data_IF_871311138575
#
_entry.id   IF_871311138575
#
_cell.length_a   1.000
_cell.length_b   1.000
_cell.length_c   1.000
_cell.angle_alpha   90.00
_cell.angle_beta   90.00
_cell.angle_gamma   90.00
#
_symmetry.space_group_name_H-M   'P 1'
#
loop_
_entity.id
_entity.type
_entity.pdbx_description
1 polymer ?
#
# COMPACT_ATOMS: atom_id res chain seq x y z
N UNK A 1 -14.00 -25.06 1.67
CA UNK A 1 -13.30 -24.75 0.96
C UNK A 1 -12.32 -23.73 2.02
N UNK A 2 -11.25 -24.52 3.36
CA UNK A 2 -10.89 -23.33 4.17
C UNK A 2 -10.10 -22.30 3.63
N UNK A 3 -10.35 -21.03 4.40
CA UNK A 3 -9.92 -19.52 3.92
C UNK A 3 -8.34 -19.66 4.78
N UNK A 4 -7.51 -20.48 5.22
CA UNK A 4 -6.29 -20.28 5.91
C UNK A 4 -5.50 -21.47 4.80
N UNK A 5 -6.38 -21.92 3.97
CA UNK A 5 -5.45 -22.81 2.95
C UNK A 5 -5.84 -21.87 1.26
N UNK A 6 -6.40 -20.92 1.52
CA UNK A 6 -6.26 -19.66 0.14
C UNK A 6 -4.83 -18.92 0.22
N UNK A 7 -4.76 -18.22 1.74
CA UNK A 7 -3.54 -17.48 1.95
C UNK A 7 -2.60 -18.04 2.03
N UNK A 8 -2.19 -19.70 2.34
CA UNK A 8 -0.84 -20.23 2.41
C UNK A 8 -0.77 -20.36 0.70
N UNK A 9 -1.61 -20.45 0.26
CA UNK A 9 -1.11 -20.43 -1.45
C UNK A 9 -0.99 -19.66 -2.17
N UNK A 10 -1.36 -18.34 -1.48
CA UNK A 10 -0.65 -16.76 -1.97
C UNK A 10 0.28 -16.37 -1.26
N UNK A 11 0.84 -16.94 0.06
CA UNK A 11 1.78 -16.32 0.26
C UNK A 11 2.92 -17.55 -0.17
N UNK A 12 2.81 -18.32 -0.87
CA UNK A 12 3.96 -18.96 -1.55
C UNK A 12 4.18 -20.23 -0.54
N UNK A 13 4.46 -21.46 -0.99
CA UNK A 13 5.35 -22.62 -0.68
C UNK A 13 6.68 -22.33 0.24
N UNK A 14 6.32 -22.40 1.73
CA UNK A 14 7.78 -22.70 1.76
C UNK A 14 8.35 -23.97 1.59
N UNK A 15 9.93 -23.99 0.94
CA UNK A 15 10.55 -24.22 0.48
C UNK A 15 10.80 -25.68 1.13
N UNK A 16 11.19 -26.48 0.75
CA UNK A 16 11.39 -27.82 1.64
C UNK A 16 11.94 -28.05 2.26
N UNK A 17 12.19 -28.66 3.62
CA UNK A 17 12.76 -28.52 4.93
C UNK A 17 14.04 -29.82 4.71
N UNK A 18 14.06 -30.61 3.42
CA UNK A 18 15.05 -31.74 3.44
C UNK A 18 16.30 -31.06 2.86
N UNK A 19 17.08 -32.01 3.39
CA UNK A 19 18.45 -32.01 3.59
C UNK A 19 19.27 -31.75 2.28
N UNK A 20 20.50 -30.81 2.10
CA UNK A 20 21.13 -31.26 0.27
C UNK A 20 20.98 -32.42 -0.01
N UNK A 21 20.44 -32.47 -1.52
CA UNK A 21 20.28 -33.88 -2.06
C UNK A 21 21.92 -34.51 -2.16
N UNK A 22 22.04 -35.60 -1.36
CA UNK A 22 23.72 -36.32 -1.83
C UNK A 22 23.51 -37.66 -2.74
N UNK A 23 24.07 -37.41 -4.01
CA UNK A 23 24.16 -38.27 -5.16
C UNK A 23 24.42 -39.83 -4.21
N UNK A 24 25.59 -39.55 -3.81
CA UNK A 24 26.25 -40.97 -3.35
C UNK A 24 25.46 -41.79 -2.62
N UNK A 25 24.44 -40.55 -1.69
CA UNK A 25 23.21 -41.83 -0.76
C UNK A 25 22.24 -42.15 -1.49
N UNK A 26 22.04 -41.92 -2.61
CA UNK A 26 20.77 -42.47 -3.18
C UNK A 26 20.56 -43.38 -3.57
N UNK A 27 19.53 -44.49 -2.99
CA UNK A 27 19.12 -45.95 -3.42
C UNK A 27 18.99 -45.98 -5.07
N UNK A 28 18.84 -45.13 -5.64
CA UNK A 28 18.07 -45.31 -7.37
C UNK A 28 19.88 -44.85 -7.63
N UNK A 29 20.61 -44.89 -8.11
CA UNK A 29 21.88 -45.05 -8.61
C UNK A 29 21.19 -44.53 -10.42
N UNK A 30 21.76 -43.47 -11.13
CA UNK A 30 21.54 -42.50 -12.18
C UNK A 30 22.32 -43.64 -13.50
N UNK A 31 21.45 -44.25 -14.25
CA UNK A 31 22.47 -45.27 -15.59
C UNK A 31 23.48 -44.92 -16.11
N UNK A 32 23.16 -43.33 -16.69
CA UNK A 32 24.24 -42.29 -17.10
C UNK A 32 24.24 -41.01 -15.87
N UNK A 33 25.66 -41.05 -15.97
CA UNK A 33 26.12 -39.98 -15.10
C UNK A 33 25.77 -38.60 -16.21
N UNK A 34 25.32 -37.86 -14.96
CA UNK A 34 25.00 -36.33 -15.18
C UNK A 34 26.16 -35.64 -14.38
N UNK A 35 26.83 -34.31 -14.75
CA UNK A 35 26.44 -34.14 -16.53
C UNK A 35 27.15 -34.82 -17.70
N UNK A 36 26.69 -34.75 -18.74
CA UNK A 36 27.62 -35.23 -20.73
C UNK A 36 28.74 -34.46 -20.63
N UNK A 37 29.88 -35.31 -20.99
CA UNK A 37 30.79 -34.66 -21.50
C UNK A 37 30.47 -34.11 -23.18
N UNK A 38 30.72 -32.62 -23.12
CA UNK A 38 30.50 -31.83 -23.80
C UNK A 38 31.17 -32.21 -24.84
N UNK A 39 32.61 -32.24 -25.22
CA UNK A 39 33.34 -32.87 -25.72
C UNK A 39 33.46 -33.77 -26.68
N UNK A 40 32.60 -35.00 -26.24
CA UNK A 40 31.95 -36.15 -26.81
C UNK A 40 30.79 -36.40 -27.72
N UNK A 41 29.97 -34.81 -27.82
CA UNK A 41 28.77 -34.97 -28.52
C UNK A 41 29.15 -33.92 -29.67
N UNK A 42 27.90 -34.78 -30.85
CA UNK A 42 28.17 -33.60 -32.19
C UNK A 42 27.95 -32.40 -31.99
N UNK A 43 28.42 -31.47 -32.82
CA UNK A 43 27.71 -29.95 -32.44
C UNK A 43 26.43 -29.63 -32.97
N UNK A 44 25.83 -30.24 -33.45
CA UNK A 44 24.48 -30.32 -33.36
C UNK A 44 23.95 -30.62 -32.14
N UNK A 45 24.23 -31.61 -31.24
CA UNK A 45 23.80 -31.81 -29.83
C UNK A 45 24.29 -30.95 -28.96
N UNK A 46 25.36 -30.54 -29.28
CA UNK A 46 25.55 -29.55 -28.36
C UNK A 46 25.33 -27.91 -27.95
N UNK A 47 24.70 -27.56 -29.53
CA UNK A 47 23.96 -26.23 -29.48
C UNK A 47 22.70 -26.70 -29.08
N UNK A 48 21.95 -27.96 -29.01
CA UNK A 48 20.74 -27.46 -28.53
C UNK A 48 20.74 -28.17 -27.07
N UNK A 49 21.81 -28.84 -26.63
CA UNK A 49 21.81 -28.75 -24.95
C UNK A 49 22.77 -26.67 -24.34
N UNK A 50 23.08 -26.53 -25.38
CA UNK A 50 23.48 -24.58 -25.00
C UNK A 50 22.68 -23.72 -24.78
N UNK A 51 21.49 -23.97 -25.98
CA UNK A 51 20.33 -22.87 -26.12
C UNK A 51 19.61 -23.44 -24.82
N UNK A 52 19.17 -25.32 -24.59
CA UNK A 52 18.25 -25.10 -23.76
C UNK A 52 19.18 -24.65 -22.14
N UNK A 53 20.18 -24.76 -22.09
CA UNK A 53 21.05 -24.37 -20.89
C UNK A 53 20.79 -22.79 -20.27
N UNK A 54 20.45 -22.31 -21.76
CA UNK A 54 20.51 -20.67 -21.54
C UNK A 54 19.26 -20.36 -21.31
N UNK A 55 18.20 -20.86 -21.77
CA UNK A 55 16.71 -19.98 -21.17
C UNK A 55 16.56 -21.12 -19.90
N UNK A 56 17.01 -22.14 -19.49
CA UNK A 56 16.94 -22.42 -18.50
C UNK A 56 17.15 -21.41 -17.04
N UNK A 57 18.88 -20.56 -17.56
CA UNK A 57 19.57 -19.94 -16.80
C UNK A 57 18.94 -18.56 -16.47
N UNK A 58 18.11 -18.03 -17.92
CA UNK A 58 17.29 -17.07 -17.94
C UNK A 58 16.11 -17.39 -17.07
N UNK A 59 15.80 -18.48 -16.72
CA UNK A 59 14.15 -18.67 -16.04
C UNK A 59 14.76 -18.71 -14.47
N UNK A 60 15.87 -19.47 -14.37
CA UNK A 60 16.69 -19.18 -12.87
C UNK A 60 16.51 -17.99 -12.54
N UNK A 61 17.16 -16.78 -13.40
CA UNK A 61 17.94 -15.81 -12.83
C UNK A 61 16.56 -14.63 -12.44
N UNK A 62 15.43 -15.15 -12.90
CA UNK A 62 14.17 -14.93 -12.54
C UNK A 62 13.91 -14.51 -11.25
N UNK A 63 13.76 -13.74 -10.41
CA UNK A 63 13.65 -13.18 -8.55
C UNK A 63 11.91 -12.96 -8.75
N UNK A 64 11.21 -14.23 -8.59
CA UNK A 64 9.46 -13.97 -8.41
C UNK A 64 9.60 -13.27 -7.14
N UNK A 65 10.09 -13.35 -5.86
CA UNK A 65 9.97 -12.67 -4.96
C UNK A 65 10.28 -11.17 -4.67
N UNK A 66 11.57 -10.84 -5.38
CA UNK A 66 11.90 -9.06 -5.61
C UNK A 66 10.93 -8.80 -6.62
N UNK A 67 10.48 -8.90 -7.30
CA UNK A 67 9.35 -8.78 -8.71
C UNK A 67 8.15 -8.67 -7.60
N UNK A 68 7.57 -9.78 -6.46
CA UNK A 68 6.14 -9.59 -6.11
C UNK A 68 6.75 -8.38 -5.19
N UNK A 69 7.53 -8.11 -4.39
CA UNK A 69 7.62 -7.07 -3.64
C UNK A 69 8.02 -5.58 -4.21
N UNK A 70 8.80 -5.39 -5.48
CA UNK A 70 8.69 -3.93 -5.80
C UNK A 70 7.44 -3.61 -6.86
N UNK A 71 6.49 -5.10 -6.78
CA UNK A 71 4.85 -4.67 -7.64
C UNK A 71 4.41 -4.02 -6.04
N UNK A 72 4.22 -4.83 -4.72
CA UNK A 72 3.20 -4.07 -3.88
C UNK A 72 4.09 -2.40 -3.47
N UNK A 73 5.41 -2.39 -3.73
CA UNK A 73 6.07 -0.90 -3.33
C UNK A 73 5.15 0.03 -4.59
N UNK A 74 5.33 -0.58 -5.64
CA UNK A 74 5.06 0.14 -7.05
C UNK A 74 3.36 0.99 -6.41
N UNK A 75 2.35 -0.34 -6.27
CA UNK A 75 0.82 0.03 -5.91
C UNK A 75 1.09 0.48 -4.67
N UNK A 76 1.28 0.33 -3.92
CA UNK A 76 1.96 1.28 -2.14
C UNK A 76 1.97 2.92 -2.68
N UNK A 77 2.86 3.00 -3.50
CA UNK A 77 3.77 4.32 -3.85
C UNK A 77 2.61 5.04 -4.62
N UNK A 78 1.61 4.48 -5.58
CA UNK A 78 0.43 4.87 -6.27
C UNK A 78 -0.41 5.59 -5.04
N UNK A 79 -1.21 3.93 -4.62
CA UNK A 79 -1.99 4.21 -3.31
C UNK A 79 -1.81 5.60 -2.51
N UNK A 80 -0.57 5.86 -2.17
CA UNK A 80 -0.37 7.10 -1.01
C UNK A 80 -0.05 8.04 -2.28
N UNK A 81 -0.08 8.25 -2.90
CA UNK A 81 0.13 9.34 -3.98
C UNK A 81 -1.12 10.13 -4.17
N UNK A 82 -2.04 8.88 -4.29
CA UNK A 82 -3.82 9.60 -4.47
C UNK A 82 -4.29 9.45 -3.31
N UNK A 83 -4.26 8.59 -2.27
CA UNK A 83 -4.95 9.57 -0.62
C UNK A 83 -4.19 10.82 -0.14
N UNK A 84 -2.87 10.80 -0.61
CA UNK A 84 -2.49 12.61 -0.55
C UNK A 84 -3.17 13.84 -1.51
N UNK A 85 -2.77 13.52 -2.39
CA UNK A 85 -3.87 14.08 -3.26
C UNK A 85 -5.37 14.46 -2.96
N UNK A 86 -5.76 13.73 -3.03
CA UNK A 86 -7.53 13.66 -2.39
C UNK A 86 -7.74 14.11 -1.01
N UNK A 87 -7.01 14.16 -0.11
CA UNK A 87 -6.81 14.12 1.42
C UNK A 87 -6.47 15.15 1.83
N UNK A 88 -5.00 15.80 1.81
CA UNK A 88 -4.28 16.47 2.27
C UNK A 88 -3.48 16.95 1.68
N UNK A 89 -3.46 17.02 0.37
CA UNK A 89 -3.00 18.06 -1.02
C UNK A 89 -4.12 19.59 -0.97
N UNK A 90 -3.55 20.87 -0.23
CA UNK A 90 -4.61 22.06 -0.87
C UNK A 90 -4.48 22.21 -2.47
N UNK A 91 -5.63 22.03 -2.96
CA UNK A 91 -6.09 22.65 -4.63
C UNK A 91 -6.16 24.05 -4.74
N UNK A 92 -6.61 24.71 -3.29
CA UNK A 92 -7.34 26.13 -3.17
C UNK A 92 -5.92 27.03 -3.86
N UNK A 93 -4.81 26.76 -3.29
CA UNK A 93 -3.38 27.78 -3.66
C UNK A 93 -2.67 27.22 -4.59
N UNK A 94 -2.92 26.55 -5.55
CA UNK A 94 -2.59 25.61 -6.59
C UNK A 94 -2.78 26.62 -8.08
N UNK A 95 -1.78 27.29 -8.91
CA UNK A 95 -1.41 28.44 -9.75
C UNK A 95 -2.43 27.65 -10.73
N UNK A 96 -2.42 26.72 -11.29
CA UNK A 96 -2.96 25.44 -12.67
C UNK A 96 -4.33 25.26 -11.91
N UNK A 97 -5.14 25.54 -10.53
CA UNK A 97 -6.56 25.19 -10.67
C UNK A 97 -7.45 26.27 -11.63
N UNK A 98 -8.38 25.95 -11.98
CA UNK A 98 -9.48 26.29 -13.00
C UNK A 98 -10.27 26.95 -12.25
N UNK A 99 -10.23 26.51 -10.97
CA UNK A 99 -11.29 27.24 -10.13
C UNK A 99 -10.62 27.76 -8.58
N UNK A 100 -10.18 29.17 -8.52
CA UNK A 100 -9.24 29.62 -7.47
C UNK A 100 -9.94 29.76 -6.40
N UNK A 101 -9.78 28.92 -5.00
CA UNK A 101 -10.12 29.09 -3.95
C UNK A 101 -11.48 28.08 -3.61
N UNK A 102 -11.32 27.13 -3.99
CA UNK A 102 -12.04 26.28 -4.06
C UNK A 102 -11.58 24.32 -4.45
N UNK A 103 -11.52 23.74 -3.22
CA UNK A 103 -10.65 22.67 -3.25
C UNK A 103 -11.70 21.58 -3.26
N UNK A 104 -11.35 20.43 -4.34
CA UNK A 104 -11.79 19.61 -5.03
C UNK A 104 -11.92 18.17 -3.86
N UNK A 105 -13.01 17.44 -4.23
CA UNK A 105 -13.41 16.45 -3.09
C UNK A 105 -13.33 16.81 -1.85
N UNK A 106 -13.94 18.61 -1.59
CA UNK A 106 -14.15 18.82 -0.16
C UNK A 106 -15.57 17.72 0.53
N UNK A 107 -16.43 17.81 0.00
CA UNK A 107 -17.48 16.76 0.16
C UNK A 107 -16.98 15.34 0.98
N UNK A 108 -15.76 14.69 0.43
CA UNK A 108 -15.16 13.16 0.59
C UNK A 108 -14.68 13.59 1.60
N UNK A 109 -13.86 14.47 1.61
CA UNK A 109 -12.85 15.10 3.00
C UNK A 109 -13.83 15.06 4.60
N UNK A 110 -14.79 15.73 4.10
CA UNK A 110 -15.78 15.99 5.55
C UNK A 110 -17.08 14.94 5.89
N UNK A 111 -16.93 13.62 5.07
CA UNK A 111 -17.84 12.49 5.07
C UNK A 111 -16.83 11.46 5.79
N UNK A 112 -15.13 11.90 5.60
CA UNK A 112 -14.21 10.67 6.24
C UNK A 112 -14.13 11.49 7.12
N UNK A 113 -13.77 12.88 7.57
CA UNK A 113 -13.92 12.86 8.79
C UNK A 113 -14.58 13.23 10.04
N UNK A 114 -15.70 13.13 9.13
CA UNK A 114 -17.14 13.05 9.83
C UNK A 114 -16.95 11.08 10.50
N UNK A 115 -16.82 10.39 9.46
CA UNK A 115 -16.81 8.84 9.85
C UNK A 115 -15.55 8.53 10.79
N UNK A 116 -14.54 9.07 10.22
CA UNK A 116 -13.07 8.94 11.47
C UNK A 116 -13.54 9.65 13.08
N UNK A 117 -14.14 10.67 12.83
CA UNK A 117 -14.77 11.32 14.19
C UNK A 117 -15.54 10.73 14.72
N UNK A 118 -16.77 10.00 14.43
CA UNK A 118 -17.81 9.31 14.89
C UNK A 118 -16.85 8.12 15.53
N UNK A 119 -15.75 7.60 14.77
CA UNK A 119 -14.98 6.16 15.42
C UNK A 119 -13.89 6.36 16.49
N UNK A 120 -13.41 7.28 16.60
CA UNK A 120 -12.70 7.95 17.80
C UNK A 120 -13.24 8.82 18.87
N UNK A 121 -14.21 9.81 18.38
CA UNK A 121 -15.09 10.17 19.68
C UNK A 121 -16.34 9.41 20.57
N UNK A 122 -15.97 8.21 20.46
CA UNK A 122 -16.70 7.02 20.60
C UNK A 122 -16.18 7.17 22.49
N UNK A 123 -16.36 8.07 23.18
CA UNK A 123 -16.21 7.91 24.97
C UNK A 123 -17.31 6.63 24.59
N UNK A 124 -17.11 5.49 25.19
CA UNK A 124 -17.53 4.51 25.96
C UNK A 124 -18.41 5.70 27.52
N UNK A 125 -19.64 6.28 26.62
CA UNK A 125 -20.67 6.43 27.94
C UNK A 125 -20.93 5.31 28.18
N UNK A 126 -20.89 4.90 29.76
CA UNK A 126 -21.38 3.92 30.34
C UNK A 126 -22.75 4.67 30.98
N UNK A 127 -23.44 3.09 29.82
CA UNK A 127 -24.75 3.03 30.15
C UNK A 127 -25.29 3.14 31.11
N UNK A 128 -25.86 4.60 31.44
CA UNK A 128 -26.72 4.58 32.76
C UNK A 128 -26.51 5.14 34.02
N UNK A 129 -25.36 6.73 33.43
CA UNK A 129 -25.19 7.53 34.55
C UNK A 129 -25.72 9.19 33.82
N UNK A 130 -26.47 9.72 34.56
CA UNK A 130 -26.98 11.36 33.77
C UNK A 130 -25.94 12.02 33.94
N UNK A 131 -25.38 13.01 33.09
CA UNK A 131 -23.93 14.12 33.83
C UNK A 131 -24.50 14.94 34.65
N UNK A 132 -24.51 15.05 35.90
CA UNK A 132 -24.98 16.06 36.88
C UNK A 132 -23.58 17.28 36.83
N UNK A 133 -23.97 17.91 35.76
CA UNK A 133 -22.72 18.49 35.25
C UNK A 133 -22.42 19.78 34.33
N UNK A 134 -23.26 20.00 33.57
CA UNK A 134 -23.85 21.10 32.29
C UNK A 134 -23.69 22.43 33.27
N UNK A 135 -22.47 23.03 33.60
CA UNK A 135 -22.09 24.06 33.92
C UNK A 135 -21.32 25.01 33.13
N UNK A 136 -22.20 25.69 32.53
CA UNK A 136 -22.04 26.93 31.60
C UNK A 136 -20.50 27.33 31.20
N UNK A 137 -19.57 26.95 30.31
CA UNK A 137 -18.29 27.18 30.36
C UNK A 137 -18.61 28.00 28.76
N UNK A 138 -18.18 29.76 28.72
CA UNK A 138 -18.68 30.61 27.87
C UNK A 138 -17.93 30.75 26.52
N UNK A 139 -18.34 30.78 25.52
CA UNK A 139 -18.25 30.76 24.11
C UNK A 139 -16.42 31.12 24.01
N UNK A 140 -15.80 30.15 23.89
CA UNK A 140 -14.34 30.26 23.64
C UNK A 140 -13.92 30.59 21.95
N UNK A 141 -13.80 32.27 21.76
CA UNK A 141 -13.37 32.86 20.62
C UNK A 141 -12.87 31.75 19.84
N UNK A 142 -13.23 32.06 18.16
CA UNK A 142 -12.90 31.84 17.05
C UNK A 142 -12.21 32.65 16.27
N UNK A 143 -10.68 32.72 16.61
CA UNK A 143 -10.19 33.40 15.56
C UNK A 143 -10.03 32.55 14.10
N UNK A 144 -11.20 32.74 13.23
CA UNK A 144 -10.73 32.03 11.69
C UNK A 144 -10.57 33.49 11.05
N UNK A 145 -9.13 33.84 10.79
CA UNK A 145 -8.82 34.80 10.15
C UNK A 145 -9.66 35.19 8.55
N UNK A 146 -9.73 36.38 8.24
CA UNK A 146 -10.22 36.73 6.79
C UNK A 146 -11.24 37.32 6.29
N UNK A 147 -12.27 38.14 7.13
CA UNK A 147 -13.26 38.40 6.63
C UNK A 147 -13.23 40.33 7.25
N UNK A 148 -12.71 41.34 6.61
CA UNK A 148 -12.85 42.46 6.84
C UNK A 148 -14.39 42.99 6.35
N UNK A 149 -15.21 43.16 8.12
CA UNK A 149 -16.13 43.77 7.60
C UNK A 149 -16.49 45.37 7.96
N UNK A 150 -16.70 46.05 6.90
CA UNK A 150 -16.72 47.44 6.67
C UNK A 150 -18.18 47.72 7.57
N UNK A 151 -18.09 48.93 8.67
CA UNK A 151 -19.29 49.66 9.25
C UNK A 151 -18.58 51.04 8.87
N UNK A 152 -19.72 51.45 8.08
CA UNK A 152 -19.90 53.05 7.15
C UNK A 152 -20.81 53.46 8.90
N UNK A 153 -20.47 54.57 9.13
CA UNK A 153 -21.47 56.08 9.44
C UNK A 153 -22.02 56.28 10.80
N UNK A 154 -21.16 56.57 12.15
CA UNK A 154 -21.73 58.26 12.33
C UNK A 154 -23.14 58.31 12.89
N UNK A 155 -23.78 59.58 13.53
CA UNK A 155 -23.39 59.96 14.76
C UNK A 155 -23.71 60.00 16.04
N UNK A 156 -22.49 60.55 17.26
CA UNK A 156 -23.30 60.73 18.54
C UNK A 156 -23.60 62.03 18.80
N UNK A 157 -24.56 62.55 18.93
CA UNK A 157 -25.07 64.28 18.97
C UNK A 157 -25.07 64.11 20.40
N UNK A 158 -24.88 65.53 21.74
CA UNK A 158 -24.74 65.77 22.96
C UNK A 158 -24.73 65.34 24.26
#
# INVERSE_FOLDING_TARGET
>A
MSAVGFWNRLLGRKQSQLPPFDFARNRFRAKRPWPPNLSELTEKQQFYFERKFKRRTQQKSIKPTWNKWTKIVQWSAITFIVIHGVFFYDFAEDPNNPTPGKQPFQGLRDKMWAILGNFYTRSPSTAGVPDRGARRVDAMGSPRAGVEEFDDASPKAN
#
